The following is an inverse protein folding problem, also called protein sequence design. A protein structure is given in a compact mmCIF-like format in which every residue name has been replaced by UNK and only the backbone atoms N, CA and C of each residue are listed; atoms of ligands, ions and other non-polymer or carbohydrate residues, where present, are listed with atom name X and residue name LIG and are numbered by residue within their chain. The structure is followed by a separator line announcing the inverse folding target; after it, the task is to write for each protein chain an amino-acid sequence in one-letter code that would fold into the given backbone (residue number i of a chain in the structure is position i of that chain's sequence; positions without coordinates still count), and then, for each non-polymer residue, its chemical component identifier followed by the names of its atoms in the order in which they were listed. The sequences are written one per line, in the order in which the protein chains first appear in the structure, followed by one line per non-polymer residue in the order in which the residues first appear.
data_IF_852300266648
#
_entry.id   IF_852300266648
#
_cell.length_a   1.000
_cell.length_b   1.000
_cell.length_c   1.000
_cell.angle_alpha   90.00
_cell.angle_beta   90.00
_cell.angle_gamma   90.00
#
_symmetry.space_group_name_H-M   'P 1'
#
loop_
_entity.id
_entity.type
_entity.pdbx_description
1 polymer ?
#
# COMPACT_ATOMS: atom_id res chain seq x y z
N UNK A 1 10.59 -14.61 29.16
CA UNK A 1 9.78 -14.18 27.98
C UNK A 1 8.96 -13.08 28.04
N UNK A 2 9.06 -12.28 28.06
CA UNK A 2 8.26 -10.66 28.41
C UNK A 2 7.65 -10.79 27.29
N UNK A 3 6.56 -11.03 26.74
CA UNK A 3 5.35 -10.86 25.98
C UNK A 3 5.95 -9.23 24.94
N UNK A 4 6.06 -9.04 24.58
CA UNK A 4 5.95 -7.35 23.80
C UNK A 4 4.44 -7.13 23.81
N UNK A 5 4.01 -6.14 24.35
CA UNK A 5 2.89 -5.57 23.92
C UNK A 5 2.13 -5.43 22.44
N UNK A 6 1.65 -6.85 22.26
CA UNK A 6 1.03 -6.52 20.74
C UNK A 6 0.49 -5.05 20.56
N UNK A 7 0.85 -4.20 19.67
CA UNK A 7 -0.08 -3.06 19.60
C UNK A 7 -1.30 -3.25 18.50
N UNK A 8 -2.06 -3.89 19.25
CA UNK A 8 -3.48 -3.98 18.43
C UNK A 8 -4.07 -2.77 18.16
N UNK A 9 -3.83 -2.52 16.79
CA UNK A 9 -4.03 -0.81 16.08
C UNK A 9 -5.66 -1.09 16.14
N UNK A 10 -6.34 0.31 17.04
CA UNK A 10 -8.15 -0.14 16.60
C UNK A 10 -8.37 1.22 16.15
N UNK A 11 -8.13 1.47 14.77
CA UNK A 11 -8.27 2.72 14.07
C UNK A 11 -9.63 3.48 14.73
N UNK A 12 -10.77 2.50 15.33
CA UNK A 12 -12.16 2.60 15.13
C UNK A 12 -12.46 3.44 16.93
N UNK A 13 -11.17 3.52 17.31
CA UNK A 13 -11.50 4.14 18.57
C UNK A 13 -10.77 5.05 18.69
N UNK A 14 -9.94 5.79 17.78
CA UNK A 14 -9.23 6.72 17.85
C UNK A 14 -10.11 8.26 17.44
N UNK A 15 -10.32 9.29 18.47
CA UNK A 15 -11.07 10.51 18.53
C UNK A 15 -10.38 11.11 17.05
N UNK A 16 -11.74 11.11 16.36
CA UNK A 16 -11.76 12.29 15.22
C UNK A 16 -10.98 13.24 14.79
N UNK A 17 -10.62 13.92 16.07
CA UNK A 17 -9.90 15.25 16.58
C UNK A 17 -8.70 14.85 16.12
N UNK A 18 -7.76 13.98 16.74
CA UNK A 18 -6.36 13.50 17.32
C UNK A 18 -5.88 12.97 15.59
N UNK A 19 -6.96 12.07 15.37
CA UNK A 19 -6.51 11.83 13.54
C UNK A 19 -6.53 12.98 12.84
N UNK A 20 -7.27 14.27 12.74
CA UNK A 20 -6.64 15.62 12.08
C UNK A 20 -5.70 16.48 12.26
N UNK A 21 -5.62 15.99 13.37
CA UNK A 21 -4.52 16.89 13.88
C UNK A 21 -2.60 16.37 13.84
N UNK A 22 -3.19 14.82 13.45
CA UNK A 22 -1.95 13.92 13.08
C UNK A 22 -1.39 13.97 11.83
N UNK A 23 -2.41 13.95 11.02
CA UNK A 23 -3.06 14.20 9.16
C UNK A 23 -2.16 15.85 8.58
N UNK A 24 -2.99 16.80 9.80
CA UNK A 24 -2.38 18.30 9.66
C UNK A 24 -0.53 18.24 9.86
N UNK A 25 -0.44 18.12 10.93
CA UNK A 25 1.11 18.09 11.15
C UNK A 25 1.98 17.46 10.53
N UNK A 26 1.66 16.17 10.16
CA UNK A 26 2.09 15.27 8.64
C UNK A 26 2.00 16.16 7.46
N UNK A 27 1.21 16.96 7.14
CA UNK A 27 0.50 17.60 5.66
C UNK A 27 2.05 18.86 5.78
N UNK A 28 2.13 19.98 6.63
CA UNK A 28 2.50 20.77 7.29
C UNK A 28 4.50 20.30 6.84
N UNK A 29 4.82 18.93 7.72
CA UNK A 29 5.99 18.70 7.79
C UNK A 29 6.39 18.68 6.32
N UNK A 30 5.49 17.77 5.83
CA UNK A 30 5.55 17.67 4.18
C UNK A 30 5.59 19.19 3.64
N UNK A 31 5.36 19.44 3.90
CA UNK A 31 5.51 20.95 2.98
C UNK A 31 5.99 21.82 3.33
N UNK A 32 7.20 21.76 4.74
CA UNK A 32 8.09 22.20 5.07
C UNK A 32 9.17 22.03 4.37
N UNK A 33 8.99 20.51 4.69
CA UNK A 33 10.42 19.35 4.31
C UNK A 33 10.47 20.05 2.60
N UNK A 34 9.35 19.80 1.55
CA UNK A 34 9.40 20.06 0.62
C UNK A 34 9.96 21.85 0.10
N UNK A 35 9.25 22.43 0.98
CA UNK A 35 10.14 23.94 0.77
C UNK A 35 11.62 23.89 0.95
N UNK A 36 12.11 23.24 2.13
CA UNK A 36 13.47 23.04 1.72
C UNK A 36 14.18 23.03 0.69
N UNK A 37 13.90 22.17 -0.04
CA UNK A 37 14.24 21.36 -1.71
C UNK A 37 14.25 22.80 -2.34
N UNK A 38 13.47 23.53 -2.52
CA UNK A 38 13.01 25.11 -3.31
C UNK A 38 14.73 25.85 -3.74
N UNK A 39 15.46 26.27 -2.74
CA UNK A 39 16.41 26.48 -3.37
C UNK A 39 17.59 26.17 -4.01
N UNK A 40 17.35 24.74 -3.56
CA UNK A 40 18.29 23.61 -4.57
C UNK A 40 17.81 23.47 -5.89
N UNK A 41 16.65 23.19 -6.22
CA UNK A 41 15.69 23.45 -7.76
C UNK A 41 16.00 24.35 -8.04
N UNK A 42 15.86 25.66 -7.61
CA UNK A 42 16.08 26.75 -8.11
C UNK A 42 17.47 26.59 -8.60
N UNK A 43 18.37 26.22 -7.74
CA UNK A 43 19.72 26.58 -8.26
C UNK A 43 20.04 25.54 -9.34
N UNK A 44 19.68 24.46 -9.42
CA UNK A 44 19.38 23.18 -10.71
C UNK A 44 18.79 24.36 -11.66
N UNK A 45 17.77 25.05 -11.97
CA UNK A 45 16.63 25.20 -12.81
C UNK A 45 17.97 26.42 -13.30
N UNK A 46 18.50 27.60 -12.46
CA UNK A 46 19.54 28.11 -13.16
C UNK A 46 20.55 27.79 -13.86
N UNK A 47 20.91 26.60 -13.12
CA UNK A 47 21.95 26.21 -14.37
C UNK A 47 21.82 25.43 -15.49
N UNK A 48 20.68 24.81 -15.53
CA UNK A 48 19.94 24.33 -17.12
C UNK A 48 19.34 25.75 -17.80
N UNK A 49 19.88 27.23 -17.18
CA UNK A 49 19.38 28.19 -17.92
C UNK A 49 17.44 28.78 -18.04
N UNK A 50 16.53 27.50 -16.85
CA UNK A 50 15.00 28.22 -17.17
C UNK A 50 14.86 29.44 -16.87
N UNK A 51 15.84 30.33 -16.17
CA UNK A 51 15.72 31.54 -15.55
C UNK A 51 15.77 32.34 -17.08
N UNK A 52 16.92 31.98 -17.77
CA UNK A 52 17.25 32.59 -18.72
C UNK A 52 16.52 32.27 -19.83
N UNK A 53 15.45 31.17 -20.09
CA UNK A 53 14.26 30.79 -20.99
C UNK A 53 13.34 31.77 -20.62
N UNK A 54 12.76 31.32 -19.01
CA UNK A 54 11.45 32.21 -18.68
C UNK A 54 11.63 33.96 -19.11
N UNK A 55 13.04 34.71 -18.69
CA UNK A 55 13.34 35.91 -19.59
C UNK A 55 13.25 35.93 -20.68
N UNK A 56 13.98 35.30 -21.80
CA UNK A 56 13.45 35.57 -23.24
C UNK A 56 12.45 35.69 -23.91
N UNK A 57 11.85 34.08 -23.12
CA UNK A 57 10.47 33.85 -24.08
C UNK A 57 9.33 34.41 -23.45
N UNK A 58 9.21 35.02 -22.05
CA UNK A 58 8.19 35.26 -21.07
C UNK A 58 7.73 37.09 -21.44
N UNK A 59 9.33 37.39 -20.82
CA UNK A 59 9.45 38.69 -20.41
C UNK A 59 9.84 39.33 -21.76
N UNK A 60 10.73 39.16 -22.59
CA UNK A 60 11.23 40.15 -23.82
C UNK A 60 10.96 39.84 -24.89
N UNK A 61 9.80 38.91 -25.30
CA UNK A 61 9.20 38.33 -26.37
C UNK A 61 8.26 37.80 -26.28
N UNK A 62 6.92 38.83 -26.57
CA UNK A 62 5.41 38.51 -26.43
C UNK A 62 5.47 37.66 -27.50
N UNK A 63 5.60 36.00 -28.12
CA UNK A 63 5.76 35.48 -29.19
C UNK A 63 6.86 35.98 -30.12
N UNK A 64 8.01 35.20 -30.27
CA UNK A 64 8.32 34.51 -31.12
C UNK A 64 9.52 33.66 -31.54
N UNK A 65 8.51 32.08 -32.32
CA UNK A 65 9.49 31.41 -32.85
C UNK A 65 9.79 30.05 -32.27
N UNK A 66 10.12 28.89 -33.39
CA UNK A 66 9.71 27.47 -33.10
C UNK A 66 10.98 26.88 -31.57
N UNK A 67 12.02 27.74 -31.41
CA UNK A 67 13.12 27.36 -30.49
C UNK A 67 12.54 27.30 -29.33
N UNK A 68 11.75 28.00 -29.13
CA UNK A 68 10.38 27.78 -27.27
C UNK A 68 9.88 26.33 -27.54
N UNK A 69 9.47 26.52 -28.58
CA UNK A 69 8.22 24.91 -28.65
C UNK A 69 9.51 23.89 -28.81
N UNK A 70 10.37 24.21 -29.14
CA UNK A 70 11.47 22.78 -29.16
C UNK A 70 11.86 22.91 -27.79
N UNK A 71 12.88 23.90 -26.92
CA UNK A 71 13.16 23.66 -25.70
C UNK A 71 11.99 23.20 -24.88
N UNK A 72 10.36 22.98 -25.06
CA UNK A 72 9.77 22.97 -24.01
C UNK A 72 9.37 21.36 -24.37
N UNK A 73 9.61 21.28 -25.54
CA UNK A 73 9.25 19.47 -26.39
C UNK A 73 10.40 18.60 -25.75
N UNK A 74 11.72 19.06 -25.46
CA UNK A 74 12.82 18.69 -25.44
C UNK A 74 12.91 18.64 -23.68
N UNK A 75 12.39 19.33 -23.03
CA UNK A 75 12.06 18.96 -21.68
C UNK A 75 10.92 18.22 -21.25
N UNK A 76 9.88 17.84 -21.89
CA UNK A 76 9.17 17.25 -21.95
C UNK A 76 9.50 15.52 -22.21
N UNK A 77 10.51 15.27 -23.09
CA UNK A 77 11.39 14.81 -23.77
C UNK A 77 12.46 13.82 -22.27
N UNK A 78 12.82 14.61 -21.89
CA UNK A 78 13.69 14.33 -20.64
C UNK A 78 12.87 14.22 -20.04
N UNK A 79 12.11 14.91 -19.50
CA UNK A 79 11.15 13.75 -18.20
C UNK A 79 10.47 12.70 -18.59
N UNK A 80 9.70 12.34 -19.78
CA UNK A 80 9.63 11.04 -20.20
C UNK A 80 10.31 10.12 -20.16
N UNK A 81 11.69 10.01 -20.76
CA UNK A 81 12.98 9.44 -20.52
C UNK A 81 13.71 9.55 -19.15
N UNK A 82 13.80 10.24 -18.09
CA UNK A 82 13.73 10.05 -17.00
C UNK A 82 12.77 9.20 -16.20
N UNK A 83 11.33 8.98 -16.62
CA UNK A 83 10.41 8.83 -16.35
C UNK A 83 10.26 6.67 -16.72
N UNK A 84 10.48 6.50 -17.71
CA UNK A 84 10.85 5.39 -18.40
C UNK A 84 12.12 4.70 -17.94
N UNK A 85 13.42 5.41 -18.04
CA UNK A 85 14.24 4.86 -17.42
C UNK A 85 14.23 4.22 -15.89
N UNK A 86 13.28 5.58 -15.09
CA UNK A 86 13.39 4.85 -13.42
C UNK A 86 12.05 3.78 -13.45
N UNK A 87 10.85 3.67 -14.43
CA UNK A 87 10.02 2.16 -14.47
C UNK A 87 10.84 1.18 -14.73
N UNK A 88 11.87 0.89 -16.05
CA UNK A 88 12.91 -0.16 -16.48
C UNK A 88 13.62 -0.46 -15.32
N UNK A 89 13.93 0.13 -14.38
CA UNK A 89 15.27 -0.19 -13.91
C UNK A 89 14.25 -0.54 -12.49
N UNK A 90 13.31 -0.21 -12.11
CA UNK A 90 12.43 -0.18 -10.98
C UNK A 90 11.96 -1.83 -11.52
N UNK A 91 11.18 -2.40 -12.78
CA UNK A 91 10.83 -3.79 -12.94
C UNK A 91 11.83 -4.26 -13.23
N UNK A 92 13.68 -4.15 -13.52
CA UNK A 92 14.62 -5.27 -13.89
C UNK A 92 14.99 -5.48 -12.57
N UNK A 93 14.95 -4.56 -11.39
CA UNK A 93 15.16 -4.64 -10.04
C UNK A 93 13.86 -5.72 -9.29
N UNK A 94 12.64 -5.27 -9.46
CA UNK A 94 11.69 -5.79 -8.24
C UNK A 94 10.87 -6.59 -9.11
N UNK A 95 10.84 -6.59 -10.49
CA UNK A 95 9.52 -7.89 -11.42
C UNK A 95 9.63 -9.00 -11.35
N UNK A 96 10.83 -9.55 -10.82
CA UNK A 96 11.25 -10.99 -10.73
C UNK A 96 10.93 -11.73 -9.07
N UNK A 97 10.67 -11.01 -8.52
CA UNK A 97 10.07 -10.50 -6.99
C UNK A 97 8.62 -11.55 -6.98
N UNK A 98 8.55 -12.56 -7.06
CA UNK A 98 7.33 -13.42 -6.59
C UNK A 98 6.72 -13.46 -5.18
N UNK A 99 6.47 -12.03 -5.31
CA UNK A 99 6.04 -11.98 -3.26
C UNK A 99 4.90 -12.00 -3.09
N UNK A 100 3.92 -13.22 -4.23
CA UNK A 100 2.67 -13.56 -3.94
C UNK A 100 3.12 -14.95 -3.83
N UNK A 101 4.21 -15.72 -3.70
CA UNK A 101 4.11 -16.96 -3.38
C UNK A 101 3.31 -17.58 -2.77
N UNK A 102 2.83 -18.43 -3.12
CA UNK A 102 1.77 -18.82 -3.17
C UNK A 102 2.00 -19.85 -1.78
N UNK A 103 1.35 -19.76 -0.65
CA UNK A 103 2.01 -20.38 0.27
C UNK A 103 2.17 -21.91 0.19
N UNK A 104 2.61 -22.63 0.46
CA UNK A 104 2.79 -24.31 -0.01
C UNK A 104 0.95 -24.94 1.11
N UNK A 105 0.59 -25.55 0.61
CA UNK A 105 -0.71 -25.74 1.12
C UNK A 105 -0.41 -26.48 2.05
N UNK A 106 -0.94 -26.01 3.84
CA UNK A 106 -0.89 -26.83 4.62
C UNK A 106 -0.97 -28.04 4.87
N UNK A 107 -0.21 -28.67 4.83
CA UNK A 107 -0.03 -30.09 5.21
C UNK A 107 -1.18 -30.53 6.30
N UNK A 108 -1.96 -31.07 6.16
CA UNK A 108 -3.41 -31.25 6.77
C UNK A 108 -3.31 -31.95 8.00
N UNK A 109 -2.22 -33.02 8.09
CA UNK A 109 -1.40 -33.79 9.29
C UNK A 109 -0.62 -32.83 10.60
N UNK A 110 0.15 -31.92 10.21
CA UNK A 110 0.76 -30.63 10.28
C UNK A 110 -0.54 -29.83 11.01
N UNK A 111 -1.50 -29.04 10.26
CA UNK A 111 -2.65 -28.26 10.92
C UNK A 111 -3.44 -28.97 11.86
N UNK A 112 -3.87 -30.74 11.57
CA UNK A 112 -4.31 -31.83 12.66
C UNK A 112 -2.99 -31.36 14.05
N UNK A 113 -2.13 -31.48 14.47
CA UNK A 113 -1.13 -31.14 15.28
C UNK A 113 -0.88 -29.63 15.77
N UNK A 114 -1.34 -28.50 14.76
CA UNK A 114 -0.84 -27.57 15.42
C UNK A 114 -1.84 -27.42 16.20
N UNK A 115 -2.96 -27.44 15.59
CA UNK A 115 -4.39 -26.93 16.05
C UNK A 115 -4.68 -27.97 17.54
N UNK A 116 -4.00 -28.60 17.32
CA UNK A 116 -3.89 -29.90 18.78
C UNK A 116 -6.23 -30.53 17.83
N UNK A 117 -6.45 -31.17 16.89
CA UNK A 117 -7.54 -31.36 16.69
C UNK A 117 -7.11 -32.99 16.17
N UNK A 118 -8.43 -33.60 15.49
CA UNK A 118 -8.28 -34.69 14.78
C UNK A 118 -7.96 -34.58 13.38
N UNK A 119 -7.52 -35.24 12.54
CA UNK A 119 -7.66 -35.34 11.38
C UNK A 119 -8.35 -35.32 10.76
N UNK A 120 -9.49 -35.91 10.88
CA UNK A 120 -10.93 -35.97 10.15
C UNK A 120 -11.39 -34.73 10.46
N UNK A 121 -11.21 -34.09 11.36
CA UNK A 121 -11.93 -32.61 11.50
C UNK A 121 -11.51 -31.25 11.09
N UNK A 122 -9.82 -31.38 10.84
CA UNK A 122 -8.92 -30.52 10.13
C UNK A 122 -9.23 -31.14 8.42
N UNK A 123 -9.48 -31.92 7.79
CA UNK A 123 -10.07 -32.19 7.10
C UNK A 123 -11.39 -31.53 6.45
N UNK A 124 -12.20 -31.19 7.11
CA UNK A 124 -13.46 -30.86 7.27
C UNK A 124 -13.04 -29.55 7.63
N UNK A 125 -12.38 -28.71 8.26
CA UNK A 125 -12.35 -27.67 8.39
C UNK A 125 -11.59 -26.85 7.14
N UNK A 126 -10.60 -28.07 6.58
CA UNK A 126 -10.49 -27.17 5.46
C UNK A 126 -11.17 -27.38 4.06
N UNK A 127 -11.81 -27.99 4.13
CA UNK A 127 -12.82 -27.77 2.98
C UNK A 127 -13.88 -26.76 3.36
N UNK A 128 -14.26 -26.59 4.44
CA UNK A 128 -15.22 -25.35 4.68
C UNK A 128 -15.13 -24.01 4.31
N UNK A 129 -15.96 -23.22 3.74
CA UNK A 129 -15.32 -21.87 3.43
C UNK A 129 -15.52 -20.99 4.58
N UNK A 130 -16.55 -21.11 5.83
CA UNK A 130 -16.61 -20.58 6.79
C UNK A 130 -16.43 -21.93 8.00
N UNK A 131 -16.04 -21.38 9.05
CA UNK A 131 -15.67 -22.25 10.56
C UNK A 131 -15.96 -20.90 11.63
N UNK A 132 -16.60 -21.77 12.78
CA UNK A 132 -16.47 -20.58 14.12
C UNK A 132 -16.02 -22.01 14.86
N UNK A 133 -14.83 -21.22 15.08
CA UNK A 133 -13.85 -21.76 15.75
C UNK A 133 -14.01 -21.58 17.58
N UNK A 134 -14.18 -22.15 18.65
CA UNK A 134 -14.46 -22.08 20.21
C UNK A 134 -12.88 -22.23 20.65
N UNK A 135 -12.19 -21.69 20.99
CA UNK A 135 -10.98 -21.42 21.70
C UNK A 135 -11.76 -21.71 23.51
N UNK A 136 -11.17 -23.24 23.93
CA UNK A 136 -11.27 -23.30 25.45
C UNK A 136 -10.71 -22.86 26.29
N UNK A 137 -10.71 -22.68 27.82
CA UNK A 137 -9.60 -22.14 28.92
C UNK A 137 -8.43 -23.05 28.77
N UNK A 138 -8.70 -24.24 28.32
CA UNK A 138 -7.09 -25.44 28.43
C UNK A 138 -6.63 -24.73 26.96
N UNK A 139 -6.98 -24.35 25.92
CA UNK A 139 -6.44 -24.25 24.63
C UNK A 139 -6.48 -25.25 23.71
N UNK A 140 -7.59 -25.81 24.29
CA UNK A 140 -8.10 -26.84 23.34
C UNK A 140 -8.95 -26.09 21.68
N UNK A 141 -8.92 -26.41 20.49
CA UNK A 141 -9.92 -26.07 19.56
C UNK A 141 -10.90 -27.00 19.35
N UNK A 142 -12.21 -26.34 19.39
CA UNK A 142 -13.13 -27.08 19.01
C UNK A 142 -14.04 -26.70 17.69
N UNK A 143 -14.42 -27.25 16.67
CA UNK A 143 -15.39 -27.01 15.93
C UNK A 143 -16.80 -27.13 16.11
N UNK A 144 -17.79 -25.80 16.39
CA UNK A 144 -19.04 -25.73 16.59
C UNK A 144 -19.50 -26.14 15.11
N UNK A 145 -20.20 -27.35 14.86
CA UNK A 145 -21.29 -27.32 13.63
C UNK A 145 -22.01 -26.59 13.94
N UNK A 146 -22.53 -25.48 13.17
CA UNK A 146 -23.54 -24.62 12.82
C UNK A 146 -24.74 -25.60 12.56
N UNK A 147 -25.41 -25.91 13.22
CA UNK A 147 -27.12 -26.38 12.87
C UNK A 147 -27.34 -24.86 12.37
N UNK A 148 -27.22 -24.74 11.32
CA UNK A 148 -28.33 -23.31 10.79
C UNK A 148 -29.55 -22.88 11.54
N UNK A 149 -29.89 -22.16 12.54
CA UNK A 149 -30.86 -21.80 13.05
C UNK A 149 -32.46 -21.72 11.98
N UNK A 150 -32.80 -22.48 11.83
CA UNK A 150 -34.03 -22.46 11.17
C UNK A 150 -34.77 -21.42 10.18
N UNK A 151 -34.28 -20.19 11.39
CA UNK A 151 -34.72 -18.72 10.76
C UNK A 151 -34.03 -18.58 9.56
N UNK A 152 -32.61 -19.14 8.97
CA UNK A 152 -31.91 -18.66 7.94
C UNK A 152 -32.64 -19.60 6.24
N UNK A 153 -33.14 -20.48 6.61
CA UNK A 153 -33.74 -21.15 6.01
C UNK A 153 -35.09 -21.04 4.69
N UNK A 154 -35.65 -19.86 6.21
CA UNK A 154 -36.99 -19.00 5.45
C UNK A 154 -36.62 -18.05 4.64
N UNK A 155 -35.24 -17.21 4.53
CA UNK A 155 -35.15 -16.57 3.93
C UNK A 155 -34.10 -16.68 2.98
N UNK A 156 -34.16 -17.52 2.17
CA UNK A 156 -33.16 -18.08 0.54
C UNK A 156 -34.28 -18.64 -0.20
N UNK A 157 -35.82 -18.81 0.01
CA UNK A 157 -36.92 -19.24 -0.71
C UNK A 157 -37.60 -18.10 -0.93
N UNK A 158 -37.25 -16.90 -1.22
CA UNK A 158 -37.84 -15.80 -1.59
C UNK A 158 -36.93 -15.26 -3.09
#
# INVERSE_FOLDING_TARGET
MKADVIVIQRPERQPKAQRYLFAFATAFAWIAWSWLWLPLVTLVAWGVGLRNGYVQLVVLKHGMGARDLLIVVAIGLACVMLSLAWSGYNLLRYGKLDRRRNRPVADRLAMAGALNVLPPTAIEMHRSQRIVLEFRHDGSVSHRRERLPSAALAQSAR
#
